data_IF_657656267356
#
_entry.id   IF_657656267356
#
_cell.length_a   1.000
_cell.length_b   1.000
_cell.length_c   1.000
_cell.angle_alpha   90.00
_cell.angle_beta   90.00
_cell.angle_gamma   90.00
#
_symmetry.space_group_name_H-M   'P 1'
#
loop_
_entity.id
_entity.type
_entity.pdbx_description
1 polymer ?
#
# COMPACT_ATOMS: atom_id res chain seq x y z
N UNK A 1 14.51 19.30 -44.15
CA UNK A 1 14.83 19.34 -42.31
C UNK A 1 14.15 18.64 -41.62
N UNK A 2 14.60 16.65 -41.41
CA UNK A 2 13.50 15.99 -40.81
C UNK A 2 14.02 15.92 -39.30
N UNK A 3 12.52 16.48 -38.54
CA UNK A 3 12.19 16.66 -37.27
C UNK A 3 12.04 15.42 -36.33
N UNK A 4 13.16 14.90 -36.04
CA UNK A 4 12.85 13.68 -35.48
C UNK A 4 12.22 13.80 -33.76
N UNK A 5 11.01 13.70 -33.79
CA UNK A 5 10.58 13.62 -31.97
C UNK A 5 10.36 12.05 -31.46
N UNK A 6 11.41 12.41 -30.34
CA UNK A 6 11.36 11.21 -29.90
C UNK A 6 10.78 10.97 -28.48
N UNK A 7 9.98 11.14 -28.29
CA UNK A 7 8.91 10.98 -26.81
C UNK A 7 9.37 9.66 -26.42
N UNK A 8 10.55 9.80 -25.51
CA UNK A 8 10.80 8.46 -23.89
C UNK A 8 9.48 8.70 -23.15
N UNK A 9 8.34 7.74 -23.53
CA UNK A 9 7.76 8.03 -22.02
C UNK A 9 7.97 6.68 -21.46
N UNK A 10 9.14 6.99 -20.62
CA UNK A 10 9.87 6.17 -19.63
C UNK A 10 8.87 6.49 -18.50
N UNK A 11 7.90 5.23 -18.33
CA UNK A 11 7.08 5.30 -17.31
C UNK A 11 7.94 4.69 -16.19
N UNK A 12 8.21 5.91 -15.81
CA UNK A 12 7.80 5.92 -14.26
C UNK A 12 7.38 5.12 -13.27
N UNK A 13 8.31 3.85 -12.60
CA UNK A 13 7.45 3.21 -11.63
C UNK A 13 6.87 4.34 -10.25
N UNK A 14 5.70 4.08 -9.89
CA UNK A 14 4.77 5.28 -9.09
C UNK A 14 4.93 4.79 -7.75
N UNK A 15 5.66 3.29 -7.51
CA UNK A 15 6.60 2.94 -6.69
C UNK A 15 7.76 2.84 -6.97
N UNK A 16 8.65 2.73 -5.92
CA UNK A 16 9.99 2.48 -5.67
C UNK A 16 10.37 0.64 -5.55
N UNK A 17 10.45 0.25 -6.24
CA UNK A 17 10.48 -1.32 -6.75
C UNK A 17 11.50 -1.92 -5.67
N UNK A 18 12.63 -1.25 -4.79
CA UNK A 18 13.63 -1.93 -3.92
C UNK A 18 13.09 -1.62 -2.52
N UNK A 19 11.91 -1.02 -2.56
CA UNK A 19 11.00 -1.29 -1.23
C UNK A 19 9.86 -2.15 -1.16
N UNK A 20 9.59 -2.90 -2.21
CA UNK A 20 9.02 -4.53 -2.21
C UNK A 20 9.95 -5.25 -1.35
N UNK A 21 9.01 -5.83 0.04
CA UNK A 21 9.55 -7.25 0.67
C UNK A 21 9.49 -8.34 -0.04
N UNK A 22 10.05 -9.49 -0.04
CA UNK A 22 9.89 -10.97 -0.52
C UNK A 22 8.52 -11.20 0.67
N UNK A 23 8.63 -10.80 1.86
CA UNK A 23 7.63 -11.55 2.93
C UNK A 23 6.41 -11.03 2.59
N UNK A 24 5.55 -11.97 3.45
CA UNK A 24 3.94 -11.71 3.51
C UNK A 24 3.11 -10.94 3.98
N UNK A 25 4.13 -10.06 5.10
CA UNK A 25 3.64 -9.04 6.25
C UNK A 25 4.96 -8.20 5.72
N UNK A 26 4.37 -6.74 6.54
CA UNK A 26 5.58 -5.68 7.13
C UNK A 26 5.12 -4.86 8.35
N UNK A 27 5.90 -5.08 9.00
CA UNK A 27 6.19 -4.00 10.48
C UNK A 27 6.91 -3.13 10.03
N UNK A 28 6.45 -1.55 9.70
CA UNK A 28 7.48 -0.46 9.48
C UNK A 28 8.33 0.05 10.10
N UNK A 29 7.71 -0.68 11.95
CA UNK A 29 8.61 -0.51 12.89
C UNK A 29 9.81 -1.44 12.60
N UNK A 30 10.02 -2.49 11.81
CA UNK A 30 11.43 -3.25 11.65
C UNK A 30 12.02 -2.95 10.32
N UNK A 31 11.79 -2.01 9.53
CA UNK A 31 12.45 -2.43 8.12
C UNK A 31 11.62 -1.02 7.18
N UNK A 32 12.95 -0.65 6.42
CA UNK A 32 12.01 0.47 5.36
C UNK A 32 11.62 -0.35 4.09
N UNK A 33 10.89 -1.17 4.83
CA UNK A 33 10.26 -1.75 3.24
C UNK A 33 8.82 -1.24 3.01
N UNK A 34 8.37 -1.44 2.29
CA UNK A 34 7.06 -0.22 1.73
C UNK A 34 5.84 -1.10 1.51
N UNK A 35 6.72 -2.38 0.65
CA UNK A 35 5.18 -2.99 0.20
C UNK A 35 4.91 -4.22 -0.13
N UNK A 36 3.96 -4.87 -0.16
CA UNK A 36 4.42 -6.62 -0.21
C UNK A 36 3.67 -7.28 -1.58
N UNK A 37 3.61 -8.20 -2.05
CA UNK A 37 3.63 -8.81 -3.53
C UNK A 37 2.32 -10.04 -3.49
N UNK A 38 1.87 -10.23 -3.97
CA UNK A 38 0.91 -11.64 -4.23
C UNK A 38 0.13 -11.70 -5.78
N UNK A 39 0.26 -12.77 -6.56
CA UNK A 39 -0.33 -12.79 -7.61
C UNK A 39 -0.28 -11.60 -8.69
N UNK A 40 1.34 -10.96 -8.74
CA UNK A 40 1.66 -9.70 -9.61
C UNK A 40 1.19 -8.67 -9.15
N UNK A 41 0.42 -8.50 -7.93
CA UNK A 41 -0.60 -7.23 -7.59
C UNK A 41 0.69 -6.94 -6.08
N UNK A 42 1.21 -5.40 -6.53
CA UNK A 42 1.64 -4.84 -5.16
C UNK A 42 1.15 -4.36 -4.27
N UNK A 43 0.67 -4.10 -3.24
CA UNK A 43 0.02 -3.72 -2.39
C UNK A 43 1.13 -2.37 -1.09
N UNK A 44 1.16 -1.24 -1.57
CA UNK A 44 2.44 -0.60 -1.11
C UNK A 44 1.46 0.80 -0.43
N UNK A 45 2.43 0.60 0.56
CA UNK A 45 2.13 2.01 1.67
C UNK A 45 2.70 3.59 1.37
N UNK A 46 1.97 3.94 0.91
CA UNK A 46 2.50 5.73 0.36
C UNK A 46 3.08 6.52 1.41
N UNK A 47 3.84 7.56 1.08
CA UNK A 47 4.72 8.55 1.96
C UNK A 47 4.14 9.06 3.08
N UNK A 48 2.82 8.99 3.15
CA UNK A 48 1.74 9.73 3.80
C UNK A 48 1.87 8.83 5.10
N UNK A 49 2.05 7.36 5.47
CA UNK A 49 1.94 6.22 6.22
C UNK A 49 0.32 5.99 6.51
N UNK A 50 -0.51 6.33 5.64
CA UNK A 50 -2.18 6.17 5.44
C UNK A 50 -2.90 5.54 4.91
N UNK A 51 -2.14 6.17 3.41
CA UNK A 51 -3.01 5.25 2.49
C UNK A 51 -1.84 4.07 1.49
N UNK A 52 -2.69 3.16 1.22
CA UNK A 52 -2.26 1.88 0.58
C UNK A 52 -2.76 1.56 -0.89
N UNK A 53 -1.74 1.35 -1.68
CA UNK A 53 -2.27 1.67 -3.17
C UNK A 53 -1.90 0.23 -3.50
N UNK A 54 -2.64 -0.41 -4.58
CA UNK A 54 -2.47 -1.48 -5.35
C UNK A 54 -2.32 -1.21 -6.52
N UNK A 55 -1.18 -2.05 -7.10
CA UNK A 55 -0.59 -2.26 -8.78
C UNK A 55 -0.71 -3.23 -9.51
N UNK A 56 -1.15 -3.20 -10.74
CA UNK A 56 -0.95 -4.45 -11.27
C UNK A 56 -0.23 -4.27 -12.52
N UNK A 57 1.21 -4.65 -13.00
CA UNK A 57 1.39 -4.44 -13.91
C UNK A 57 2.25 -2.75 -14.10
N UNK A 58 2.44 -2.43 -13.15
CA UNK A 58 2.66 -0.59 -12.68
C UNK A 58 1.30 0.29 -12.93
N UNK A 59 -0.03 -0.23 -13.14
CA UNK A 59 -0.98 0.29 -13.36
C UNK A 59 -1.19 0.66 -11.82
N UNK A 60 -1.76 1.58 -11.21
CA UNK A 60 -3.26 1.43 -10.41
C UNK A 60 -4.67 0.73 -10.55
N UNK A 61 -4.67 -0.10 -9.71
CA UNK A 61 -6.14 -0.59 -9.36
C UNK A 61 -7.17 0.18 -8.73
N UNK A 62 -6.39 0.20 -7.12
CA UNK A 62 -7.01 0.94 -6.01
C UNK A 62 -6.14 1.39 -5.26
N UNK A 63 -6.88 3.09 -4.97
CA UNK A 63 -5.89 3.51 -3.12
C UNK A 63 -7.41 3.99 -2.49
N UNK A 64 -6.40 3.72 -1.64
CA UNK A 64 -7.39 3.82 -0.11
C UNK A 64 -6.96 4.61 1.08
N UNK A 65 -7.28 5.77 1.89
CA UNK A 65 -6.84 6.51 2.67
C UNK A 65 -7.40 5.25 3.86
N UNK A 66 -6.80 4.50 4.84
CA UNK A 66 -7.10 3.66 5.65
C UNK A 66 -7.57 4.72 6.83
N UNK A 67 -7.12 5.30 7.18
CA UNK A 67 -7.21 6.15 8.60
C UNK A 67 -8.17 6.75 8.30
N UNK A 68 -8.57 7.82 7.12
CA UNK A 68 -9.30 8.14 6.47
C UNK A 68 -10.76 7.85 6.61
N UNK A 69 -11.26 5.99 6.16
CA UNK A 69 -11.78 5.38 6.60
C UNK A 69 -12.41 5.04 7.88
N UNK A 70 -10.87 4.38 8.09
CA UNK A 70 -11.29 3.96 9.82
C UNK A 70 -11.28 5.12 10.83
N UNK A 71 -11.07 6.39 10.57
CA UNK A 71 -10.96 7.16 11.58
C UNK A 71 -9.64 7.32 12.22
N UNK A 72 -9.32 8.34 12.94
CA UNK A 72 -8.12 8.35 13.98
C UNK A 72 -8.12 7.39 14.81
N UNK A 73 -6.61 6.49 15.06
CA UNK A 73 -6.89 6.04 15.97
C UNK A 73 -6.28 6.65 17.63
N UNK A 74 -7.08 6.33 18.37
CA UNK A 74 -7.44 6.73 20.14
C UNK A 74 -5.69 6.58 20.35
N UNK A 75 -4.82 5.92 19.99
CA UNK A 75 -3.35 6.08 20.65
C UNK A 75 -2.27 5.99 19.56
N UNK A 76 -1.54 6.72 19.84
CA UNK A 76 -0.83 6.65 19.11
C UNK A 76 -0.63 7.39 17.15
N UNK A 77 0.62 7.83 16.44
CA UNK A 77 -0.09 8.47 15.43
C UNK A 77 -0.53 8.03 14.32
N UNK A 78 -1.91 8.81 13.17
CA UNK A 78 -2.50 7.86 12.69
C UNK A 78 -1.60 7.40 11.45
N UNK A 79 -0.83 6.25 11.63
CA UNK A 79 -0.19 5.71 10.67
C UNK A 79 -0.52 4.75 10.40
N UNK A 80 -0.10 3.66 9.18
CA UNK A 80 -0.21 2.52 9.33
C UNK A 80 1.53 1.64 9.65
N UNK A 81 0.98 1.25 10.35
CA UNK A 81 2.45 0.06 11.47
C UNK A 81 3.00 -1.15 11.01
N UNK A 82 1.37 -2.30 10.23
CA UNK A 82 1.39 -3.54 9.87
C UNK A 82 0.42 -3.60 8.64
N UNK A 83 0.70 -4.21 7.93
CA UNK A 83 0.20 -4.51 6.72
C UNK A 83 0.74 -6.12 6.10
N UNK A 84 -0.53 -7.14 6.61
CA UNK A 84 0.07 -8.26 6.17
C UNK A 84 -1.19 -9.65 5.03
N UNK A 85 -0.78 -10.47 4.84
CA UNK A 85 -2.03 -10.98 3.82
C UNK A 85 -2.78 -12.19 5.04
N UNK A 86 -4.10 -11.79 4.56
CA UNK A 86 -4.85 -12.80 5.38
C UNK A 86 -6.14 -12.81 4.36
N UNK A 87 -5.69 -14.18 3.63
CA UNK A 87 -6.50 -14.73 2.80
C UNK A 87 -6.72 -13.93 1.31
N UNK A 88 -8.02 -13.55 1.44
CA UNK A 88 -8.10 -12.31 0.26
C UNK A 88 -8.39 -11.03 0.87
N UNK A 89 -7.53 -10.61 1.98
CA UNK A 89 -7.96 -9.40 2.70
C UNK A 89 -6.51 -8.78 3.09
N UNK A 90 -6.06 -7.76 3.22
CA UNK A 90 -4.63 -7.08 3.34
C UNK A 90 -4.88 -6.97 5.62
N UNK A 91 -4.55 -7.61 6.36
CA UNK A 91 -4.60 -6.95 7.71
C UNK A 91 -3.85 -5.55 8.21
N UNK A 92 -4.38 -4.86 8.83
CA UNK A 92 -3.53 -3.18 8.66
C UNK A 92 -3.42 -2.69 10.00
N UNK A 93 -3.07 -2.86 11.01
CA UNK A 93 -2.65 -1.95 12.35
C UNK A 93 -2.41 -0.52 11.99
N UNK A 94 -3.63 0.34 12.40
CA UNK A 94 -2.98 1.48 12.18
C UNK A 94 -3.04 2.16 13.97
N UNK A 95 -1.93 3.04 14.11
CA UNK A 95 -1.34 3.50 15.28
C UNK A 95 -1.26 2.11 16.32
N UNK A 96 -1.39 2.29 17.82
CA UNK A 96 -1.42 1.28 18.46
C UNK A 96 -1.85 0.35 18.67
N UNK A 97 -3.31 0.87 18.42
CA UNK A 97 -4.28 -0.46 18.57
C UNK A 97 -5.50 -0.78 17.35
N UNK A 98 -5.37 0.04 16.54
CA UNK A 98 -6.40 -0.24 15.95
C UNK A 98 -6.16 -1.34 14.63
N UNK A 99 -7.30 -1.84 14.20
CA UNK A 99 -7.09 -3.15 13.24
C UNK A 99 -7.52 -2.85 12.24
N UNK A 100 -7.47 -2.64 10.76
CA UNK A 100 -8.54 -2.81 9.46
C UNK A 100 -8.02 -4.00 8.92
N UNK A 101 -9.44 -4.09 8.21
CA UNK A 101 -9.08 -5.25 6.97
C UNK A 101 -9.48 -4.65 5.60
N UNK A 102 -8.47 -4.50 4.68
CA UNK A 102 -8.60 -3.79 3.62
C UNK A 102 -8.81 -5.34 2.43
N UNK A 103 -9.99 -5.60 1.28
CA UNK A 103 -10.30 -6.16 0.31
C UNK A 103 -9.25 -5.64 -0.60
N UNK A 104 -8.36 -7.31 -0.87
CA UNK A 104 -7.50 -7.23 -2.25
C UNK A 104 -7.62 -6.56 -3.30
N UNK A 105 -9.12 -7.04 -3.53
CA UNK A 105 -9.07 -6.63 -5.18
C UNK A 105 -10.15 -5.84 -5.00
N UNK A 106 -10.79 -4.77 -4.46
CA UNK A 106 -11.37 -3.49 -4.39
C UNK A 106 -10.56 -2.69 -3.54
N UNK A 107 -10.34 -2.76 -2.44
CA UNK A 107 -9.94 -1.82 -1.76
C UNK A 107 -11.01 -1.31 -0.63
N UNK A 108 -11.84 -1.93 -0.75
CA UNK A 108 -12.79 -2.14 0.34
C UNK A 108 -12.40 -1.94 1.64
N UNK A 109 -12.49 -0.80 2.60
CA UNK A 109 -11.36 -1.31 3.96
C UNK A 109 -13.03 -0.85 5.06
N UNK A 110 -12.52 -1.81 5.92
CA UNK A 110 -13.41 -1.93 7.70
C UNK A 110 -12.51 -1.76 8.61
N UNK A 111 -13.09 -0.87 9.86
CA UNK A 111 -12.44 -1.21 10.91
C UNK A 111 -13.26 -2.58 11.68
N UNK A 112 -12.19 -3.41 12.12
CA UNK A 112 -12.25 -4.60 12.72
C UNK A 112 -11.80 -4.94 14.41
N UNK A 113 -11.47 -3.94 14.80
CA UNK A 113 -10.97 -3.83 16.22
C UNK A 113 -9.97 -2.19 16.95
#
# INVERSE_FOLDING_TARGET
MLTFIVTQTGFSQKYNNTLISKDSEINFAKTQKRGIKKNNIIYFVENDLQTISAYKKNKLKWQINVVSVCGKPKNGEPEIRYVGFNTNKLLVVMGKHNFAEVDINSGVTKLVG
#
